data_IF_797605035480
#
_entry.id   IF_797605035480
#
_cell.length_a   1.000
_cell.length_b   1.000
_cell.length_c   1.000
_cell.angle_alpha   90.00
_cell.angle_beta   90.00
_cell.angle_gamma   90.00
#
_symmetry.space_group_name_H-M   'P 1'
#
loop_
_entity.id
_entity.type
_entity.pdbx_description
1 polymer ?
#
# COMPACT_ATOMS: atom_id res chain seq x y z
N UNK A 1 43.33 32.44 -17.64
CA UNK A 1 43.34 31.26 -16.63
C UNK A 1 42.24 31.04 -16.38
N UNK A 2 41.60 29.87 -17.08
CA UNK A 2 40.07 29.08 -16.73
C UNK A 2 40.56 28.27 -15.88
N UNK A 3 39.41 27.81 -15.00
CA UNK A 3 39.42 27.01 -13.72
C UNK A 3 38.07 26.42 -14.22
N UNK A 4 38.88 25.04 -14.84
CA UNK A 4 38.18 23.64 -15.03
C UNK A 4 37.18 23.13 -13.54
N UNK A 5 35.98 23.45 -13.76
CA UNK A 5 34.47 23.03 -12.90
C UNK A 5 35.28 21.05 -12.71
N UNK A 6 35.81 20.50 -11.83
CA UNK A 6 35.45 19.20 -11.41
C UNK A 6 34.24 19.37 -10.97
N UNK A 7 33.30 18.13 -11.98
CA UNK A 7 32.24 17.79 -11.24
C UNK A 7 32.24 16.32 -10.53
N UNK A 8 31.65 16.30 -9.52
CA UNK A 8 31.88 15.15 -8.52
C UNK A 8 31.36 13.61 -9.24
N UNK A 9 31.53 12.35 -9.11
CA UNK A 9 30.71 10.97 -9.47
C UNK A 9 29.31 11.19 -8.95
N UNK A 10 28.61 11.36 -9.97
CA UNK A 10 27.04 10.96 -9.71
C UNK A 10 26.95 9.17 -8.95
N UNK A 11 26.22 8.96 -8.18
CA UNK A 11 26.59 7.61 -7.23
C UNK A 11 25.82 7.06 -8.19
N UNK A 12 26.44 6.09 -9.15
CA UNK A 12 25.62 5.14 -9.88
C UNK A 12 24.19 4.29 -9.61
N UNK A 13 23.26 5.02 -10.51
CA UNK A 13 22.42 4.28 -11.42
C UNK A 13 22.92 4.30 -12.49
N UNK A 14 23.46 2.85 -13.71
CA UNK A 14 23.70 2.74 -14.85
C UNK A 14 22.46 3.65 -15.37
N UNK A 15 23.22 4.67 -16.41
CA UNK A 15 22.01 4.44 -17.15
C UNK A 15 20.86 3.76 -18.30
N UNK A 16 20.04 4.14 -17.67
CA UNK A 16 19.22 2.78 -18.56
C UNK A 16 19.51 2.38 -20.11
N UNK A 17 19.92 1.03 -20.02
CA UNK A 17 20.21 0.39 -21.39
C UNK A 17 19.13 0.40 -22.43
N UNK A 18 19.77 0.63 -23.69
CA UNK A 18 18.40 0.54 -24.72
C UNK A 18 17.58 -1.00 -24.45
N UNK A 19 18.46 -2.28 -24.38
CA UNK A 19 17.46 -3.59 -23.54
C UNK A 19 16.79 -3.41 -22.76
N UNK A 20 17.15 -2.39 -21.57
CA UNK A 20 15.80 -2.35 -20.92
C UNK A 20 14.77 -1.46 -21.16
N UNK A 21 14.44 -0.75 -22.23
CA UNK A 21 13.64 0.25 -22.63
C UNK A 21 13.45 -0.96 -23.40
N UNK A 22 13.19 -1.90 -24.47
CA UNK A 22 12.91 -2.32 -25.10
C UNK A 22 12.13 -3.26 -24.33
N UNK A 23 12.74 -4.04 -22.78
CA UNK A 23 11.92 -5.10 -22.37
C UNK A 23 10.49 -4.03 -21.59
N UNK A 24 10.85 -3.16 -21.40
CA UNK A 24 9.78 -2.61 -20.48
C UNK A 24 8.53 -2.33 -21.95
N UNK A 25 8.86 -1.57 -22.40
CA UNK A 25 7.85 -1.11 -24.07
C UNK A 25 7.32 -2.77 -24.56
N UNK A 26 8.12 -3.91 -24.31
CA UNK A 26 7.15 -5.57 -24.65
C UNK A 26 6.57 -5.51 -23.27
N UNK A 27 6.82 -5.84 -22.12
CA UNK A 27 5.96 -5.53 -20.80
C UNK A 27 4.79 -4.53 -20.97
N UNK A 28 5.16 -3.51 -21.52
CA UNK A 28 3.96 -2.68 -21.59
C UNK A 28 2.65 -2.90 -22.57
N UNK A 29 3.07 -3.84 -23.60
CA UNK A 29 2.48 -3.94 -24.81
C UNK A 29 1.70 -5.36 -24.55
N UNK A 30 2.29 -6.22 -23.74
CA UNK A 30 2.00 -7.38 -23.02
C UNK A 30 0.80 -7.18 -22.37
N UNK A 31 0.49 -6.15 -21.33
CA UNK A 31 -0.41 -5.83 -20.71
C UNK A 31 -1.57 -5.57 -21.36
N UNK A 32 -1.54 -4.24 -22.55
CA UNK A 32 -2.23 -3.88 -23.47
C UNK A 32 -2.91 -4.98 -24.09
N UNK A 33 -2.32 -5.91 -24.65
CA UNK A 33 -2.77 -6.71 -25.31
C UNK A 33 -3.73 -7.67 -24.68
N UNK A 34 -2.97 -8.43 -23.33
CA UNK A 34 -4.16 -8.63 -22.36
C UNK A 34 -5.40 -8.28 -22.56
N UNK A 35 -5.62 -6.98 -22.22
CA UNK A 35 -6.95 -6.45 -21.78
C UNK A 35 -8.02 -5.82 -23.45
N UNK A 36 -7.11 -5.95 -24.32
CA UNK A 36 -7.38 -5.79 -25.72
C UNK A 36 -7.99 -6.96 -26.25
N UNK A 37 -7.57 -8.41 -26.31
CA UNK A 37 -7.86 -9.42 -26.47
C UNK A 37 -9.16 -9.98 -26.03
N UNK A 38 -8.68 -9.90 -24.43
CA UNK A 38 -9.96 -10.15 -23.32
C UNK A 38 -11.48 -9.45 -23.89
N UNK A 39 -11.55 -8.34 -24.10
CA UNK A 39 -12.38 -6.74 -24.34
C UNK A 39 -13.16 -7.72 -25.64
N UNK A 40 -12.11 -8.16 -26.25
CA UNK A 40 -12.96 -8.94 -27.70
C UNK A 40 -13.25 -10.57 -27.73
N UNK A 41 -12.80 -11.07 -26.56
CA UNK A 41 -13.18 -12.81 -26.55
C UNK A 41 -11.86 -13.56 -27.43
N UNK A 42 -11.02 -12.86 -27.52
CA UNK A 42 -9.90 -13.61 -28.09
C UNK A 42 -8.82 -14.46 -27.04
N UNK A 43 -9.58 -15.51 -26.67
CA UNK A 43 -9.48 -16.04 -25.38
C UNK A 43 -7.80 -16.69 -25.90
N UNK A 44 -7.95 -17.49 -27.12
CA UNK A 44 -6.41 -18.07 -27.74
C UNK A 44 -5.60 -17.74 -27.89
N UNK A 45 -5.48 -15.94 -28.22
CA UNK A 45 -4.82 -15.15 -28.12
C UNK A 45 -4.03 -14.74 -26.95
N UNK A 46 -5.12 -14.47 -26.19
CA UNK A 46 -4.72 -14.35 -24.96
C UNK A 46 -3.69 -15.14 -23.94
N UNK A 47 -4.51 -16.47 -23.95
CA UNK A 47 -3.56 -17.68 -22.98
C UNK A 47 -2.32 -17.36 -24.13
N UNK A 48 -1.92 -17.26 -25.15
CA UNK A 48 -0.47 -17.19 -25.80
C UNK A 48 0.56 -16.32 -25.23
N UNK A 49 -0.09 -15.54 -24.61
CA UNK A 49 0.56 -14.52 -23.77
C UNK A 49 1.27 -14.89 -22.46
N UNK A 50 0.71 -15.88 -21.93
CA UNK A 50 0.88 -16.69 -20.56
C UNK A 50 2.38 -17.48 -20.94
N UNK A 51 3.10 -17.62 -19.96
CA UNK A 51 4.19 -18.93 -20.33
C UNK A 51 3.52 -20.08 -20.11
N UNK A 52 3.75 -21.40 -20.54
CA UNK A 52 3.30 -22.19 -20.52
C UNK A 52 3.06 -23.15 -18.89
N UNK A 53 3.64 -22.74 -18.13
CA UNK A 53 3.83 -23.10 -16.56
C UNK A 53 3.31 -21.81 -15.68
N UNK A 54 2.72 -20.80 -16.26
CA UNK A 54 2.34 -19.36 -16.13
C UNK A 54 1.12 -19.98 -14.54
N UNK A 55 1.39 -19.13 -13.98
CA UNK A 55 0.16 -19.00 -12.60
C UNK A 55 -0.63 -17.91 -12.59
N UNK A 56 -2.07 -18.12 -12.12
CA UNK A 56 -3.01 -16.87 -12.38
C UNK A 56 -4.06 -16.87 -10.76
N UNK A 57 -4.16 -15.72 -10.08
CA UNK A 57 -4.60 -15.61 -9.18
C UNK A 57 -5.94 -14.69 -8.85
N UNK A 58 -6.62 -14.74 -9.28
CA UNK A 58 -7.97 -13.92 -9.39
C UNK A 58 -8.76 -13.09 -8.38
N UNK A 59 -8.19 -13.80 -6.69
CA UNK A 59 -9.05 -13.19 -5.35
C UNK A 59 -9.94 -14.01 -5.19
N UNK A 60 -9.99 -15.66 -5.93
CA UNK A 60 -11.40 -15.89 -5.77
C UNK A 60 -10.97 -17.83 -4.75
N UNK A 61 -9.82 -17.77 -3.96
CA UNK A 61 -8.93 -18.41 -2.87
C UNK A 61 -8.25 -19.40 -3.70
N UNK A 62 -8.12 -19.91 -5.43
CA UNK A 62 -7.59 -20.59 -5.80
C UNK A 62 -6.20 -19.87 -6.58
N UNK A 63 -5.21 -20.75 -7.01
CA UNK A 63 -3.96 -20.19 -7.81
C UNK A 63 -4.32 -21.57 -9.24
N UNK A 64 -4.69 -20.98 -10.34
CA UNK A 64 -4.54 -21.87 -11.49
C UNK A 64 -3.20 -21.72 -11.97
N UNK A 65 -2.91 -23.03 -12.63
CA UNK A 65 -1.49 -23.31 -12.95
C UNK A 65 -1.15 -23.64 -14.42
N UNK A 66 -0.62 -22.98 -14.97
CA UNK A 66 -0.34 -23.83 -16.53
C UNK A 66 -1.58 -22.96 -17.66
N UNK A 67 -1.43 -23.06 -18.60
CA UNK A 67 -2.49 -22.51 -19.79
C UNK A 67 -3.66 -23.21 -19.76
N UNK A 68 -3.87 -24.05 -19.42
CA UNK A 68 -5.28 -25.41 -19.50
C UNK A 68 -5.93 -24.73 -18.15
N UNK A 69 -5.43 -24.63 -16.97
CA UNK A 69 -6.39 -24.20 -15.92
C UNK A 69 -6.55 -22.67 -15.89
N UNK A 70 -5.70 -21.89 -16.63
CA UNK A 70 -5.70 -20.58 -16.65
C UNK A 70 -6.71 -20.32 -17.45
N UNK A 71 -7.03 -21.19 -18.53
CA UNK A 71 -8.50 -20.98 -19.60
C UNK A 71 -9.71 -21.15 -19.08
N UNK A 72 -9.85 -21.78 -17.43
CA UNK A 72 -11.33 -21.91 -17.66
C UNK A 72 -11.83 -21.06 -16.78
N UNK A 73 -10.94 -19.70 -16.20
CA UNK A 73 -11.74 -18.34 -15.85
C UNK A 73 -11.77 -17.83 -16.89
N UNK A 74 -11.70 -17.52 -18.06
CA UNK A 74 -11.69 -17.22 -19.61
C UNK A 74 -13.02 -17.62 -19.93
N UNK A 75 -13.40 -19.17 -19.71
CA UNK A 75 -14.09 -19.87 -20.26
C UNK A 75 -15.74 -19.22 -19.25
N UNK A 76 -15.35 -19.36 -18.16
CA UNK A 76 -16.39 -19.05 -17.35
C UNK A 76 -16.72 -17.78 -17.11
N UNK A 77 -15.92 -16.38 -17.25
CA UNK A 77 -16.24 -15.08 -18.20
C UNK A 77 -17.08 -15.18 -18.81
N UNK A 78 -16.68 -15.41 -20.39
CA UNK A 78 -17.33 -15.52 -21.79
C UNK A 78 -18.92 -16.35 -21.17
N UNK A 79 -19.40 -17.29 -20.80
CA UNK A 79 -20.47 -17.30 -20.22
C UNK A 79 -21.54 -16.90 -19.44
N UNK A 80 -20.28 -16.51 -18.50
CA UNK A 80 -21.35 -15.03 -17.65
C UNK A 80 -21.23 -13.58 -18.71
N UNK A 81 -20.60 -13.36 -19.33
CA UNK A 81 -21.33 -12.29 -20.98
C UNK A 81 -22.07 -12.67 -21.01
N UNK A 82 -22.14 -13.75 -22.44
CA UNK A 82 -23.21 -14.34 -23.39
C UNK A 82 -24.44 -14.20 -22.47
N UNK A 83 -24.86 -14.49 -21.27
CA UNK A 83 -26.37 -14.48 -21.01
C UNK A 83 -26.78 -15.59 -21.24
N UNK A 84 -27.07 -17.23 -20.81
CA UNK A 84 -27.85 -18.01 -20.43
C UNK A 84 -28.34 -18.63 -21.75
N UNK A 85 -27.83 -19.10 -22.37
CA UNK A 85 -28.26 -19.83 -24.00
C UNK A 85 -27.88 -21.29 -23.57
N UNK A 86 -27.60 -21.92 -22.63
CA UNK A 86 -27.51 -22.97 -22.81
C UNK A 86 -27.85 -23.81 -21.19
N UNK A 87 -29.29 -24.46 -21.51
CA UNK A 87 -30.25 -25.57 -20.66
C UNK A 87 -30.51 -25.00 -19.64
N UNK A 88 -31.70 -25.25 -19.82
CA UNK A 88 -32.67 -25.72 -19.00
C UNK A 88 -33.32 -25.61 -17.60
N UNK A 89 -33.74 -24.13 -17.51
CA UNK A 89 -35.33 -23.77 -16.67
C UNK A 89 -35.46 -22.31 -17.25
N UNK A 90 -37.08 -22.32 -17.62
CA UNK A 90 -37.38 -21.28 -18.20
C UNK A 90 -37.99 -20.52 -17.44
N UNK A 91 -37.06 -20.10 -16.31
CA UNK A 91 -36.92 -18.97 -15.16
C UNK A 91 -36.69 -17.34 -15.61
N UNK A 92 -36.79 -16.94 -16.46
CA UNK A 92 -36.30 -15.87 -17.26
C UNK A 92 -35.49 -14.36 -16.03
N UNK A 93 -35.15 -15.07 -14.97
CA UNK A 93 -35.08 -14.28 -14.25
C UNK A 93 -33.90 -13.90 -13.79
N UNK A 94 -32.09 -13.92 -14.83
CA UNK A 94 -31.50 -13.64 -14.42
C UNK A 94 -30.86 -12.54 -15.36
N UNK A 95 -30.27 -11.23 -15.08
CA UNK A 95 -30.55 -10.09 -15.81
C UNK A 95 -29.24 -10.58 -17.06
N UNK A 96 -28.95 -9.67 -18.38
CA UNK A 96 -28.27 -9.94 -19.35
C UNK A 96 -26.96 -9.82 -18.70
N UNK A 97 -25.67 -10.60 -19.46
CA UNK A 97 -24.89 -9.84 -19.07
C UNK A 97 -24.13 -8.73 -19.85
N UNK A 98 -22.92 -7.76 -19.84
CA UNK A 98 -22.77 -6.72 -20.45
C UNK A 98 -22.55 -6.53 -21.95
N UNK A 99 -22.83 -5.41 -22.84
CA UNK A 99 -22.62 -5.87 -24.06
C UNK A 99 -21.18 -5.63 -24.49
N UNK A 100 -20.54 -4.60 -23.79
CA UNK A 100 -19.36 -4.78 -23.76
C UNK A 100 -18.22 -5.08 -22.67
N UNK A 101 -17.25 -5.11 -22.58
CA UNK A 101 -16.13 -4.58 -21.58
C UNK A 101 -14.87 -4.14 -21.97
N UNK A 102 -14.69 -2.84 -21.47
CA UNK A 102 -13.40 -2.10 -21.58
C UNK A 102 -12.31 -1.93 -20.67
N UNK A 103 -11.12 -2.54 -20.61
CA UNK A 103 -10.04 -2.25 -19.39
C UNK A 103 -9.54 -0.97 -20.15
N UNK A 104 -9.45 -0.44 -18.54
CA UNK A 104 -8.27 0.40 -18.66
C UNK A 104 -7.60 0.50 -17.66
N UNK A 105 -6.35 0.20 -18.40
CA UNK A 105 -4.61 0.15 -17.11
C UNK A 105 -4.53 1.72 -17.49
N UNK A 106 -4.05 2.48 -15.53
CA UNK A 106 -3.26 2.56 -15.66
C UNK A 106 -1.44 3.01 -15.58
N UNK A 107 -1.02 3.96 -15.64
CA UNK A 107 0.95 3.76 -14.98
C UNK A 107 1.16 2.50 -14.66
N UNK A 108 1.94 1.95 -15.71
CA UNK A 108 2.82 0.81 -15.06
C UNK A 108 3.84 1.10 -14.91
N UNK A 109 3.74 0.58 -13.38
CA UNK A 109 5.44 0.47 -12.56
C UNK A 109 6.33 -1.15 -13.02
N UNK A 110 7.26 -1.01 -14.08
CA UNK A 110 7.75 -1.77 -14.00
C UNK A 110 9.28 -1.92 -13.60
N UNK A 111 9.47 -3.05 -12.99
CA UNK A 111 10.68 -3.21 -12.60
C UNK A 111 11.44 -4.57 -13.44
N UNK A 112 12.71 -4.16 -13.86
CA UNK A 112 13.25 -5.15 -15.02
C UNK A 112 14.40 -5.67 -13.95
N UNK A 113 14.56 -6.73 -13.48
CA UNK A 113 15.00 -7.90 -12.55
C UNK A 113 16.40 -8.45 -13.90
N UNK A 114 16.22 -8.34 -15.05
CA UNK A 114 17.44 -8.87 -15.92
C UNK A 114 17.22 -8.91 -16.89
N UNK A 115 18.13 -9.18 -17.81
CA UNK A 115 17.61 -9.77 -19.31
C UNK A 115 16.26 -10.27 -19.68
N UNK A 116 15.95 -11.14 -18.87
CA UNK A 116 14.91 -12.15 -19.01
C UNK A 116 13.78 -11.88 -18.08
N UNK A 117 13.57 -11.37 -17.04
CA UNK A 117 12.88 -11.47 -16.25
C UNK A 117 12.87 -9.60 -15.34
N UNK A 118 11.15 -9.63 -15.41
CA UNK A 118 10.82 -8.63 -14.60
C UNK A 118 9.57 -8.73 -13.84
N UNK A 119 9.85 -7.93 -12.99
CA UNK A 119 7.96 -7.87 -12.83
C UNK A 119 7.39 -6.71 -12.67
N UNK A 120 5.98 -6.07 -12.39
CA UNK A 120 5.35 -5.23 -12.85
C UNK A 120 3.66 -5.07 -11.55
N UNK A 121 3.49 -3.81 -11.77
CA UNK A 121 2.04 -3.27 -11.72
C UNK A 121 1.52 -2.26 -12.08
N UNK A 122 -0.15 -2.86 -12.63
CA UNK A 122 -0.84 -1.37 -12.71
C UNK A 122 -2.24 -1.55 -11.94
N UNK A 123 -2.70 -0.31 -11.71
CA UNK A 123 -4.67 -0.52 -11.66
C UNK A 123 -5.06 -0.83 -13.13
N UNK A 124 -6.13 -1.00 -12.65
CA UNK A 124 -7.17 -1.06 -13.98
C UNK A 124 -8.16 -0.60 -13.56
N UNK A 125 -9.00 0.13 -14.76
CA UNK A 125 -10.55 0.57 -14.20
C UNK A 125 -11.49 -0.27 -15.49
N UNK A 126 -12.53 -1.14 -15.61
CA UNK A 126 -13.39 -2.00 -16.46
C UNK A 126 -14.46 -1.32 -16.60
N UNK A 127 -14.97 -0.76 -17.52
CA UNK A 127 -16.31 -0.42 -18.12
C UNK A 127 -17.14 -1.38 -18.81
N UNK A 128 -18.22 -0.75 -18.74
CA UNK A 128 -19.64 -1.83 -19.48
C UNK A 128 -20.27 -0.55 -20.08
N UNK A 129 -21.49 -1.12 -20.95
CA UNK A 129 -22.57 -0.37 -21.42
C UNK A 129 -23.40 0.28 -20.36
N UNK A 130 -23.24 0.23 -19.24
CA UNK A 130 -23.71 0.73 -17.81
C UNK A 130 -22.72 1.46 -17.15
N UNK A 131 -21.55 1.99 -17.43
CA UNK A 131 -20.83 2.62 -17.13
C UNK A 131 -19.39 1.87 -16.71
N UNK A 132 -19.17 2.68 -15.41
CA UNK A 132 -17.72 1.84 -14.65
C UNK A 132 -18.67 0.41 -14.13
N UNK A 133 -17.60 -0.23 -13.78
CA UNK A 133 -18.06 -1.58 -13.39
C UNK A 133 -17.65 -2.11 -12.44
N UNK A 134 -16.10 -2.24 -12.61
CA UNK A 134 -14.87 -2.61 -11.41
C UNK A 134 -13.91 -2.13 -11.52
N UNK A 135 -12.39 -2.10 -10.62
CA UNK A 135 -11.48 -1.39 -10.48
C UNK A 135 -10.97 -2.30 -9.34
N UNK A 136 -9.25 -2.04 -9.96
CA UNK A 136 -8.42 -3.21 -9.03
C UNK A 136 -7.41 -3.02 -9.33
N UNK A 137 -6.37 -4.00 -9.01
CA UNK A 137 -4.65 -3.81 -9.44
C UNK A 137 -4.90 -5.07 -10.54
N UNK A 138 -3.32 -5.33 -10.84
CA UNK A 138 -2.37 -6.17 -11.54
C UNK A 138 -1.07 -5.69 -10.53
N UNK A 139 -1.33 -7.30 -10.64
CA UNK A 139 0.61 -7.67 -9.98
C UNK A 139 0.78 -8.73 -10.41
N UNK A 140 2.23 -8.68 -11.10
CA UNK A 140 2.67 -9.79 -12.34
C UNK A 140 3.92 -9.34 -12.26
N UNK A 141 4.51 -11.06 -12.75
CA UNK A 141 6.22 -11.67 -13.06
C UNK A 141 6.17 -11.81 -14.45
N UNK A 142 7.02 -11.67 -15.31
CA UNK A 142 7.12 -11.45 -16.85
C UNK A 142 8.54 -12.29 -16.64
N UNK A 143 8.46 -13.30 -18.04
CA UNK A 143 9.90 -13.70 -17.88
C UNK A 143 9.98 -13.96 -19.63
N UNK A 144 10.89 -14.21 -20.39
CA UNK A 144 11.16 -14.06 -21.68
C UNK A 144 11.15 -16.14 -22.06
N UNK A 145 10.16 -16.17 -23.13
CA UNK A 145 9.92 -17.62 -23.43
C UNK A 145 10.30 -17.49 -25.14
N UNK A 146 11.00 -18.60 -25.41
CA UNK A 146 11.11 -18.51 -26.93
C UNK A 146 11.52 -16.86 -27.53
N UNK A 147 12.06 -16.07 -26.45
CA UNK A 147 12.55 -14.99 -27.09
C UNK A 147 11.42 -13.65 -27.28
N UNK A 148 10.15 -14.02 -26.49
CA UNK A 148 9.30 -13.30 -26.65
C UNK A 148 8.72 -12.93 -24.77
N UNK A 149 8.39 -11.65 -24.57
CA UNK A 149 7.97 -11.87 -22.88
C UNK A 149 6.86 -12.21 -22.65
N UNK A 150 6.59 -12.68 -21.51
CA UNK A 150 5.03 -13.88 -21.43
C UNK A 150 5.03 -13.45 -19.72
N UNK A 151 3.84 -13.85 -19.44
CA UNK A 151 3.12 -13.42 -18.05
C UNK A 151 3.84 -14.63 -17.60
N UNK A 152 5.03 -14.80 -16.47
CA UNK A 152 5.17 -15.76 -15.55
C UNK A 152 4.06 -15.65 -14.67
N UNK A 153 3.71 -14.95 -13.56
CA UNK A 153 2.30 -14.77 -12.54
C UNK A 153 1.51 -13.64 -13.17
N UNK A 154 0.19 -14.32 -12.51
CA UNK A 154 -0.69 -12.40 -12.88
C UNK A 154 -1.52 -12.71 -12.02
N UNK A 155 -1.71 -11.56 -10.63
CA UNK A 155 -2.36 -11.49 -9.68
C UNK A 155 -3.26 -10.47 -9.96
N UNK A 156 -4.63 -10.85 -10.38
CA UNK A 156 -5.94 -9.57 -9.89
C UNK A 156 -6.37 -9.15 -8.76
N UNK A 157 -6.45 -7.93 -8.43
CA UNK A 157 -7.37 -7.92 -7.54
C UNK A 157 -8.36 -6.41 -7.09
N UNK A 158 -9.31 -7.28 -7.15
CA UNK A 158 -10.35 -6.36 -7.39
C UNK A 158 -10.77 -5.83 -6.54
N UNK A 159 -10.19 -4.35 -6.16
CA UNK A 159 -10.49 -3.37 -5.15
C UNK A 159 -12.26 -2.73 -5.06
N UNK A 160 -12.49 -2.92 -6.22
CA UNK A 160 -14.21 -2.34 -5.72
C UNK A 160 -14.91 -2.75 -7.24
N UNK A 161 -16.30 -3.22 -6.84
CA UNK A 161 -17.55 -2.78 -7.92
C UNK A 161 -18.54 -1.97 -7.40
N UNK A 162 -18.94 -1.33 -8.72
CA UNK A 162 -20.58 -1.11 -8.90
C UNK A 162 -21.35 -1.84 -8.12
N UNK A 163 -22.01 -1.09 -7.40
CA UNK A 163 -23.60 -1.90 -6.63
C UNK A 163 -24.20 -2.26 -7.60
N UNK A 164 -24.83 -3.57 -7.79
CA UNK A 164 -25.30 -4.22 -8.08
C UNK A 164 -24.96 -4.25 -9.77
N UNK A 165 -23.85 -4.04 -9.79
CA UNK A 165 -23.32 -4.22 -11.64
C UNK A 165 -23.10 -5.41 -12.14
N UNK A 166 -22.60 -5.85 -13.11
CA UNK A 166 -22.27 -7.24 -13.83
C UNK A 166 -21.19 -8.12 -12.51
N UNK A 167 -20.29 -7.16 -12.63
CA UNK A 167 -18.81 -7.92 -11.99
C UNK A 167 -19.37 -8.06 -10.36
N UNK A 168 -20.29 -7.08 -9.80
CA UNK A 168 -20.58 -7.08 -8.58
C UNK A 168 -21.48 -8.54 -8.08
N UNK A 169 -22.36 -8.75 -9.38
CA UNK A 169 -22.98 -10.10 -9.04
C UNK A 169 -22.51 -11.42 -9.38
N UNK A 170 -21.54 -11.20 -10.18
CA UNK A 170 -20.53 -12.22 -10.96
C UNK A 170 -19.87 -13.23 -9.69
N UNK A 171 -19.25 -11.97 -8.73
CA UNK A 171 -18.40 -12.14 -7.75
C UNK A 171 -18.26 -12.20 -6.35
N UNK A 172 -20.17 -11.67 -6.12
CA UNK A 172 -20.82 -12.11 -4.83
C UNK A 172 -21.30 -13.15 -4.71
N UNK A 173 -21.35 -14.55 -5.95
CA UNK A 173 -21.98 -15.58 -5.18
C UNK A 173 -23.46 -15.17 -4.59
N UNK A 174 -24.64 -16.68 -4.62
CA UNK A 174 -25.50 -16.70 -4.21
C UNK A 174 -25.12 -17.28 -2.28
N UNK A 175 -24.22 -16.89 -2.43
CA UNK A 175 -23.74 -16.81 -0.35
C UNK A 175 -23.86 -15.28 -0.09
N UNK A 176 -24.71 -15.14 1.10
CA UNK A 176 -25.19 -14.10 1.86
C UNK A 176 -23.58 -13.55 2.46
N UNK A 177 -23.63 -12.19 1.79
CA UNK A 177 -22.31 -11.97 2.29
C UNK A 177 -21.74 -11.55 2.83
N UNK A 178 -20.99 -12.20 3.45
CA UNK A 178 -20.36 -12.03 4.66
C UNK A 178 -18.91 -10.72 4.44
N UNK A 179 -19.05 -9.68 3.17
CA UNK A 179 -18.92 -8.31 3.16
C UNK A 179 -19.44 -7.12 3.41
N UNK A 180 -18.11 -6.46 3.69
CA UNK A 180 -18.71 -5.18 4.32
C UNK A 180 -19.02 -4.16 3.25
N UNK A 181 -20.65 -4.17 3.73
CA UNK A 181 -21.09 -3.08 2.36
C UNK A 181 -20.56 -1.45 2.16
N UNK A 182 -20.89 -0.73 0.80
CA UNK A 182 -20.48 -0.18 0.88
C UNK A 182 -20.71 1.31 1.71
N UNK A 183 -21.17 1.65 2.18
CA UNK A 183 -20.96 2.60 3.81
C UNK A 183 -20.17 2.09 4.76
N UNK A 184 -20.20 0.99 5.13
CA UNK A 184 -19.30 -0.16 6.08
C UNK A 184 -18.03 0.12 6.16
N UNK A 185 -17.94 -0.32 4.10
CA UNK A 185 -16.49 -0.13 4.05
C UNK A 185 -15.97 1.34 3.66
N UNK A 186 -16.33 2.49 3.18
CA UNK A 186 -16.20 3.56 3.62
C UNK A 186 -15.64 4.57 5.16
N UNK A 187 -16.78 3.76 6.08
CA UNK A 187 -16.55 4.11 7.47
C UNK A 187 -15.12 3.23 7.96
N UNK A 188 -14.74 2.01 7.84
CA UNK A 188 -13.73 1.23 8.27
C UNK A 188 -12.47 2.22 7.45
N UNK A 189 -12.66 2.45 6.37
CA UNK A 189 -11.37 3.00 5.72
C UNK A 189 -11.22 4.38 6.32
N UNK A 190 -12.53 4.89 6.56
CA UNK A 190 -12.00 6.55 7.17
C UNK A 190 -11.57 6.32 8.47
N UNK A 191 -12.37 5.42 9.30
CA UNK A 191 -11.70 5.06 10.87
C UNK A 191 -10.28 4.99 10.45
N UNK A 192 -9.53 3.71 10.12
CA UNK A 192 -8.19 3.37 9.73
C UNK A 192 -7.18 4.44 9.14
N UNK A 193 -7.58 5.41 8.49
CA UNK A 193 -7.18 6.83 8.13
C UNK A 193 -7.19 7.77 8.97
N UNK A 194 -8.11 7.63 9.56
CA UNK A 194 -7.88 8.44 11.28
C UNK A 194 -6.97 8.26 12.27
N UNK A 195 -7.19 6.81 12.35
CA UNK A 195 -6.52 5.91 13.10
C UNK A 195 -4.76 6.27 13.38
N UNK A 196 -4.69 6.75 11.96
CA UNK A 196 -2.91 6.84 11.18
C UNK A 196 -2.54 8.26 11.69
N UNK A 197 -3.97 9.16 11.30
CA UNK A 197 -3.08 10.46 11.44
C UNK A 197 -3.41 10.58 12.84
N UNK A 198 -4.12 10.15 13.42
CA UNK A 198 -3.94 10.36 15.07
C UNK A 198 -2.62 9.97 15.63
N UNK A 199 -1.96 8.84 15.20
CA UNK A 199 -0.30 8.13 15.62
C UNK A 199 0.50 9.15 15.17
N UNK A 200 0.49 9.90 14.26
CA UNK A 200 1.17 10.91 14.13
C UNK A 200 1.49 12.08 14.77
N UNK A 201 0.11 12.89 14.54
CA UNK A 201 0.00 14.10 15.57
C UNK A 201 0.36 13.15 17.33
N UNK A 202 -0.10 12.53 18.07
CA UNK A 202 0.10 11.70 19.22
C UNK A 202 1.78 11.89 19.40
N UNK A 203 2.43 11.44 18.32
CA UNK A 203 3.41 10.87 18.23
C UNK A 203 4.59 12.48 18.30
N UNK A 204 4.59 13.38 18.02
CA UNK A 204 4.61 14.57 17.51
C UNK A 204 4.28 15.54 19.08
N UNK A 205 3.29 15.25 19.44
CA UNK A 205 2.84 15.91 21.04
C UNK A 205 3.37 14.97 22.21
N UNK A 206 4.10 13.72 21.64
CA UNK A 206 4.42 13.15 23.05
C UNK A 206 3.52 12.59 23.61
N UNK A 207 2.15 12.30 23.27
CA UNK A 207 1.01 11.53 23.87
C UNK A 207 0.99 10.38 24.36
N UNK A 208 1.60 9.74 24.92
CA UNK A 208 2.21 8.28 24.96
C UNK A 208 0.54 7.47 24.95
N UNK A 209 -0.34 8.23 26.33
CA UNK A 209 -1.52 7.76 26.45
C UNK A 209 -2.33 7.66 25.30
N UNK A 210 -2.16 8.42 24.60
CA UNK A 210 -3.12 8.70 23.31
C UNK A 210 -2.12 7.30 22.32
N UNK A 211 -1.08 7.64 22.09
CA UNK A 211 -0.39 6.40 20.92
C UNK A 211 -0.84 5.38 21.60
N UNK A 212 -0.46 4.69 23.12
CA UNK A 212 -1.05 3.14 23.14
C UNK A 212 -2.42 2.62 22.86
N UNK A 213 -3.08 3.58 23.13
CA UNK A 213 -5.08 3.23 23.05
C UNK A 213 -5.03 3.38 21.75
N UNK A 214 -4.18 3.54 20.46
CA UNK A 214 -4.48 3.00 19.04
C UNK A 214 -4.25 1.34 18.84
N UNK A 215 -3.48 1.31 19.56
CA UNK A 215 -3.22 -0.61 19.99
C UNK A 215 -4.15 -1.30 20.42
N UNK A 216 -4.32 -2.55 19.42
CA UNK A 216 -5.04 -3.84 20.63
C UNK A 216 -4.25 -3.78 21.89
N UNK A 217 -5.48 -3.85 23.23
CA UNK A 217 -5.02 -4.47 24.11
C UNK A 217 -3.98 -5.28 24.51
N UNK A 218 -3.83 -6.45 23.63
CA UNK A 218 -3.15 -7.34 23.91
C UNK A 218 -1.60 -7.32 22.42
N UNK A 219 -1.39 -6.07 22.42
CA UNK A 219 -0.26 -6.03 21.38
C UNK A 219 0.99 -6.27 21.77
N UNK A 220 1.79 -7.02 21.04
CA UNK A 220 2.69 -7.35 20.99
C UNK A 220 3.79 -6.81 20.78
N UNK A 221 5.07 -6.35 21.79
CA UNK A 221 6.33 -5.84 21.87
C UNK A 221 7.61 -5.85 21.25
N UNK A 222 7.95 -7.23 21.58
CA UNK A 222 8.80 -8.09 21.44
C UNK A 222 9.22 -9.36 22.24
N UNK A 223 9.60 -9.72 22.54
CA UNK A 223 10.62 -11.00 23.64
C UNK A 223 11.74 -10.33 24.61
N UNK A 224 11.25 -10.20 26.13
CA UNK A 224 11.89 -9.97 27.17
C UNK A 224 13.04 -10.67 27.25
N UNK A 225 14.33 -10.25 28.03
CA UNK A 225 15.63 -10.95 28.40
C UNK A 225 15.32 -12.37 28.74
N UNK A 226 13.99 -12.91 29.36
CA UNK A 226 13.79 -14.41 29.35
C UNK A 226 13.78 -14.88 28.11
N UNK A 227 13.39 -14.49 26.81
CA UNK A 227 13.14 -14.65 25.73
C UNK A 227 11.41 -14.95 25.89
N UNK A 228 10.79 -14.27 26.87
CA UNK A 228 9.24 -14.74 26.87
C UNK A 228 8.24 -13.58 26.07
N UNK A 229 7.30 -13.68 25.17
CA UNK A 229 6.63 -12.45 24.84
C UNK A 229 6.68 -11.39 25.82
N UNK A 230 6.69 -10.27 25.34
CA UNK A 230 5.82 -8.93 26.15
C UNK A 230 4.90 -8.26 25.28
N UNK A 231 3.69 -8.33 26.10
CA UNK A 231 2.37 -8.36 25.68
C UNK A 231 1.98 -6.67 26.56
N UNK A 232 0.89 -5.81 25.97
CA UNK A 232 -0.09 -5.13 26.72
C UNK A 232 0.24 -3.71 26.36
N UNK A 233 -1.04 -2.59 26.70
CA UNK A 233 -0.28 -1.26 25.98
C UNK A 233 0.52 -0.67 27.48
N UNK A 234 0.88 -1.61 28.44
CA UNK A 234 1.78 -0.79 29.77
C UNK A 234 2.74 -1.11 29.16
N UNK A 235 3.79 -2.18 28.70
CA UNK A 235 4.57 -2.44 27.75
C UNK A 235 4.86 -1.80 26.87
N UNK A 236 4.04 -1.37 25.81
CA UNK A 236 4.17 -0.51 24.56
C UNK A 236 4.49 0.68 25.19
N UNK A 237 3.53 1.16 25.76
CA UNK A 237 4.04 2.56 27.17
C UNK A 237 5.18 2.58 26.84
N UNK A 238 6.25 1.86 28.07
CA UNK A 238 7.37 2.13 28.53
C UNK A 238 8.13 2.07 27.10
N UNK A 239 7.60 0.93 26.42
CA UNK A 239 8.78 0.80 25.12
C UNK A 239 9.12 2.26 24.10
N UNK A 240 7.98 2.62 23.88
CA UNK A 240 7.48 3.66 23.06
C UNK A 240 8.04 5.10 24.35
N UNK A 241 8.05 5.29 25.38
CA UNK A 241 8.65 6.35 26.49
C UNK A 241 10.28 6.21 26.11
N UNK A 242 11.07 5.40 26.07
CA UNK A 242 12.40 4.73 26.07
C UNK A 242 12.68 5.46 24.96
N UNK A 243 12.00 4.93 23.01
CA UNK A 243 12.48 5.41 22.14
C UNK A 243 12.16 6.73 22.15
N UNK A 244 11.03 7.48 22.52
CA UNK A 244 10.78 9.20 22.20
C UNK A 244 11.65 10.15 23.43
N UNK A 245 12.21 9.30 24.19
CA UNK A 245 12.84 10.03 25.21
C UNK A 245 14.63 9.89 24.49
N UNK A 246 14.99 9.22 23.64
CA UNK A 246 16.20 9.11 22.52
C UNK A 246 15.97 9.96 21.78
N UNK A 247 14.87 10.98 21.48
CA UNK A 247 15.03 11.51 19.71
C UNK A 247 14.39 12.74 20.86
N UNK A 248 14.62 13.86 20.07
CA UNK A 248 14.21 15.78 19.91
C UNK A 248 12.76 15.67 19.06
N UNK A 249 12.71 16.82 18.94
CA UNK A 249 11.53 16.95 18.04
C UNK A 249 11.20 16.12 16.83
N UNK A 250 9.87 16.00 16.45
CA UNK A 250 9.42 14.93 15.05
C UNK A 250 8.53 15.99 14.90
N UNK A 251 8.54 15.45 13.42
CA UNK A 251 7.33 15.91 12.34
C UNK A 251 7.16 14.94 11.87
N UNK A 252 6.00 14.51 11.89
CA UNK A 252 5.55 13.02 10.91
C UNK A 252 4.23 13.70 9.68
N UNK A 253 4.60 13.81 8.65
CA UNK A 253 4.12 14.03 7.64
C UNK A 253 3.87 12.44 6.78
N UNK A 254 2.19 12.19 7.17
CA UNK A 254 2.03 10.45 6.61
C UNK A 254 1.45 11.34 5.42
N UNK A 255 1.35 10.72 4.49
CA UNK A 255 0.96 10.24 2.89
C UNK A 255 -0.32 9.64 2.56
N UNK A 256 0.31 8.90 1.34
CA UNK A 256 -0.35 7.95 0.91
C UNK A 256 -0.48 6.89 1.68
N UNK A 257 -1.42 6.60 1.71
CA UNK A 257 -2.42 5.38 2.59
C UNK A 257 -3.59 4.21 1.66
N UNK A 258 -2.66 3.23 1.60
CA UNK A 258 -3.42 2.45 1.19
C UNK A 258 -3.91 1.00 1.99
N UNK A 259 -5.08 0.82 1.86
CA UNK A 259 -5.95 0.09 3.20
C UNK A 259 -6.61 -1.04 2.48
N UNK A 260 -6.43 -2.10 2.87
CA UNK A 260 -7.08 -3.27 2.19
C UNK A 260 -7.73 -3.84 3.33
N UNK A 261 -9.50 -4.54 3.09
CA UNK A 261 -10.10 -4.76 4.10
C UNK A 261 -10.02 -6.77 3.50
N UNK A 262 -9.53 -7.30 4.67
CA UNK A 262 -9.59 -8.56 4.58
C UNK A 262 -10.54 -9.17 4.93
N UNK A 263 -12.12 -8.85 6.09
CA UNK A 263 -12.99 -8.82 6.26
C UNK A 263 -13.64 -7.58 7.14
N UNK A 264 -14.74 -8.08 7.68
CA UNK A 264 -15.40 -6.87 8.77
C UNK A 264 -14.72 -6.31 9.95
N UNK A 265 -13.91 -7.06 10.60
CA UNK A 265 -13.16 -6.46 11.58
C UNK A 265 -11.21 -7.02 11.28
N UNK A 266 -10.94 -6.74 10.19
CA UNK A 266 -9.48 -7.37 9.69
C UNK A 266 -9.28 -6.49 8.43
N UNK A 267 -8.45 -5.84 8.66
CA UNK A 267 -7.24 -5.01 7.38
C UNK A 267 -6.18 -4.97 7.55
N UNK A 268 -5.38 -4.76 6.88
CA UNK A 268 -4.00 -4.37 6.26
C UNK A 268 -3.60 -2.91 5.77
N UNK A 269 -2.60 -2.47 5.68
CA UNK A 269 -2.24 -1.06 4.81
C UNK A 269 -0.98 -0.66 4.85
N UNK A 270 -0.04 -0.02 3.92
CA UNK A 270 0.85 0.94 3.92
C UNK A 270 0.19 2.50 3.85
N UNK A 271 1.35 2.33 4.62
CA UNK A 271 1.22 4.30 5.11
C UNK A 271 2.72 4.63 4.78
N UNK A 272 2.73 5.67 3.58
CA UNK A 272 3.99 6.56 3.30
C UNK A 272 4.07 7.33 4.38
N UNK A 273 5.35 7.90 5.02
CA UNK A 273 5.44 9.03 5.60
C UNK A 273 7.03 9.71 5.46
N UNK A 274 6.96 11.19 5.54
CA UNK A 274 7.68 11.73 5.89
C UNK A 274 8.36 12.52 6.55
N UNK A 275 9.73 11.85 7.33
CA UNK A 275 9.67 12.63 8.98
C UNK A 275 10.34 12.97 9.16
N UNK A 276 10.44 14.18 9.97
CA UNK A 276 11.47 14.94 10.43
C UNK A 276 12.10 14.93 11.57
N UNK A 277 13.26 14.53 11.83
CA UNK A 277 13.26 14.02 13.50
C UNK A 277 14.68 14.77 13.87
N UNK A 278 14.60 15.28 15.39
CA UNK A 278 16.15 15.97 16.34
C UNK A 278 16.62 14.43 16.64
N UNK A 279 17.83 14.38 16.55
CA UNK A 279 18.63 13.49 16.69
C UNK A 279 19.99 13.98 17.68
N UNK A 280 20.08 14.24 18.99
CA UNK A 280 20.88 15.09 19.59
C UNK A 280 20.94 16.38 18.94
N UNK A 281 22.12 17.13 18.47
CA UNK A 281 22.30 18.26 17.79
C UNK A 281 22.01 18.29 15.90
N UNK A 282 21.86 16.90 15.81
CA UNK A 282 21.60 16.44 13.80
C UNK A 282 19.77 16.49 13.98
N UNK A 283 19.37 16.69 12.55
CA UNK A 283 18.42 17.19 12.40
C UNK A 283 18.10 16.45 10.71
N UNK A 284 17.34 15.36 11.07
CA UNK A 284 17.18 13.78 9.95
C UNK A 284 16.27 14.32 9.34
N UNK A 285 16.08 14.14 8.05
CA UNK A 285 15.18 13.69 6.88
C UNK A 285 15.04 11.88 7.02
N UNK A 286 13.56 11.30 6.85
CA UNK A 286 13.41 10.10 6.85
C UNK A 286 12.20 9.95 5.65
N UNK A 287 12.49 9.04 4.91
CA UNK A 287 11.34 8.37 4.10
C UNK A 287 10.79 6.77 4.70
N UNK A 288 9.93 7.24 4.83
CA UNK A 288 9.37 5.77 5.59
C UNK A 288 8.40 4.95 5.11
N UNK A 289 7.67 4.03 5.05
CA UNK A 289 7.22 2.86 4.79
C UNK A 289 6.04 2.50 5.81
N UNK A 290 5.14 2.30 6.29
CA UNK A 290 4.55 1.34 7.63
C UNK A 290 3.90 0.44 6.99
N UNK A 291 3.78 -0.81 7.50
CA UNK A 291 3.42 -1.77 6.86
C UNK A 291 2.32 -2.07 7.91
N UNK A 292 1.52 -2.26 8.02
CA UNK A 292 0.19 -2.03 9.37
C UNK A 292 -0.69 -3.79 9.05
N UNK A 293 -1.20 -4.08 10.53
CA UNK A 293 -2.06 -4.71 9.99
C UNK A 293 -3.34 -3.95 10.82
N UNK A 294 -4.18 -4.02 11.05
CA UNK A 294 -5.28 -3.52 11.62
C UNK A 294 -6.48 -4.50 12.14
N UNK A 295 -7.10 -4.21 13.27
CA UNK A 295 -8.56 -5.01 13.69
C UNK A 295 -9.40 -4.08 14.36
N UNK A 296 -10.75 -4.64 14.40
CA UNK A 296 -11.84 -3.87 14.74
C UNK A 296 -12.27 -4.68 16.11
N UNK A 297 -11.98 -3.89 17.33
CA UNK A 297 -12.30 -3.97 18.53
C UNK A 297 -13.39 -3.73 19.16
N UNK A 298 -14.25 -4.05 19.98
CA UNK A 298 -15.14 -3.72 20.24
C UNK A 298 -15.91 -1.97 19.56
N UNK A 299 -15.70 -2.15 18.63
CA UNK A 299 -16.60 -1.13 17.60
C UNK A 299 -15.04 -0.43 16.94
N UNK A 300 -14.09 0.02 17.42
CA UNK A 300 -12.99 0.60 16.72
C UNK A 300 -11.42 0.00 16.42
N UNK A 301 -11.33 0.80 15.27
CA UNK A 301 -10.13 0.43 14.20
C UNK A 301 -8.72 0.37 15.04
N UNK A 302 -8.31 -0.80 15.60
CA UNK A 302 -6.71 -0.54 16.32
C UNK A 302 -5.64 -1.11 15.53
N UNK A 303 -4.22 -0.42 15.92
CA UNK A 303 -3.11 -1.35 15.00
C UNK A 303 -3.08 -2.63 15.94
N UNK A 304 -3.01 -3.62 14.65
CA UNK A 304 -2.68 -4.94 16.07
C UNK A 304 -0.98 -5.23 15.33
N UNK A 305 -0.32 -4.67 14.54
CA UNK A 305 0.92 -4.17 14.31
C UNK A 305 1.12 -3.30 13.73
N UNK A 306 2.13 -2.42 13.80
CA UNK A 306 3.06 -1.25 12.79
C UNK A 306 4.77 -1.52 12.67
N UNK A 307 4.54 -1.90 11.42
CA UNK A 307 6.13 -2.25 10.86
C UNK A 307 7.02 -0.95 10.35
N UNK A 308 7.54 -0.24 10.78
CA UNK A 308 8.17 0.68 10.39
C UNK A 308 9.41 0.50 9.27
N UNK A 309 9.48 0.53 7.61
CA UNK A 309 10.10 0.65 6.99
C UNK A 309 10.77 1.50 6.32
N UNK A 310 12.08 1.56 6.73
CA UNK A 310 12.64 2.90 6.43
C UNK A 310 13.79 2.86 4.88
N UNK A 311 13.25 3.95 3.88
CA UNK A 311 13.67 3.48 3.07
C UNK A 311 15.29 4.18 3.20
N UNK A 312 15.36 5.44 3.68
CA UNK A 312 16.56 6.04 3.80
C UNK A 312 16.06 7.41 4.87
N UNK A 313 17.49 7.81 5.96
CA UNK A 313 17.35 8.64 7.19
C UNK A 313 18.68 9.15 6.44
N UNK A 314 18.84 10.58 6.07
CA UNK A 314 19.80 11.52 5.78
C UNK A 314 19.99 12.97 6.85
N UNK A 315 20.94 13.57 7.06
CA UNK A 315 20.84 14.76 7.85
C UNK A 315 20.76 15.96 6.81
N UNK A 316 20.08 16.38 7.04
CA UNK A 316 19.82 17.60 6.58
C UNK A 316 19.68 18.90 6.80
N UNK A 317 20.48 20.17 6.44
CA UNK A 317 20.27 21.46 6.69
C UNK A 317 21.15 21.63 8.15
N UNK A 318 20.53 22.81 8.70
CA UNK A 318 20.46 23.14 10.55
C UNK A 318 19.70 22.39 11.60
N UNK A 319 19.99 22.04 12.30
CA UNK A 319 18.85 21.53 13.10
C UNK A 319 17.89 23.09 13.71
N UNK A 320 17.07 23.16 14.09
CA UNK A 320 15.95 24.34 13.92
C UNK A 320 15.47 24.56 15.20
N UNK A 321 15.77 23.72 16.43
CA UNK A 321 15.57 24.17 17.88
C UNK A 321 16.16 24.36 18.69
N UNK A 322 17.48 24.84 17.98
CA UNK A 322 18.31 26.37 18.42
C UNK A 322 18.08 27.92 17.82
N UNK A 323 17.10 27.47 17.15
CA UNK A 323 16.95 29.15 16.52
C UNK A 323 16.35 29.88 17.57
N UNK A 324 16.76 31.65 17.33
CA UNK A 324 15.73 32.23 17.79
C UNK A 324 14.14 32.29 18.07
N UNK A 325 13.48 33.28 18.69
CA UNK A 325 12.47 32.55 18.53
C UNK A 325 10.96 33.39 17.47
N UNK A 326 11.18 32.87 16.31
CA UNK A 326 10.61 33.55 15.43
C UNK A 326 8.99 34.73 15.96
N UNK A 327 8.43 34.38 17.03
CA UNK A 327 7.50 35.40 17.61
C UNK A 327 6.41 36.04 16.75
N UNK A 328 5.48 34.46 15.61
CA UNK A 328 4.97 34.73 14.74
C UNK A 328 3.60 36.04 15.08
N UNK A 329 3.26 36.86 14.38
CA UNK A 329 3.61 36.62 12.87
C UNK A 329 4.75 37.84 12.55
N UNK A 330 5.73 38.42 14.02
CA UNK A 330 6.79 39.40 13.85
C UNK A 330 7.10 39.42 12.87
N UNK A 331 7.92 37.53 12.86
CA UNK A 331 9.05 37.50 11.89
C UNK A 331 8.60 36.30 11.32
N UNK A 332 9.23 35.92 9.69
CA UNK A 332 9.06 34.70 8.69
C UNK A 332 10.04 33.51 9.60
N UNK A 333 10.88 33.79 9.67
CA UNK A 333 12.17 32.96 10.38
C UNK A 333 12.24 32.66 11.99
N UNK A 334 12.80 31.33 11.95
CA UNK A 334 12.81 31.43 13.50
C UNK A 334 11.85 29.85 14.67
N UNK A 335 12.86 29.93 15.53
CA UNK A 335 12.06 29.04 16.11
C UNK A 335 10.37 29.34 16.50
N UNK A 336 9.36 28.03 16.34
CA UNK A 336 8.13 28.22 16.49
C UNK A 336 7.65 27.97 17.92
N UNK A 337 6.25 27.61 18.38
CA UNK A 337 5.78 27.67 19.69
C UNK A 337 5.85 26.06 20.02
N UNK A 338 5.14 25.49 18.80
CA UNK A 338 5.01 23.91 18.76
C UNK A 338 6.15 23.29 18.68
N UNK A 339 6.29 21.94 19.52
CA UNK A 339 5.58 21.34 20.21
C UNK A 339 5.60 22.00 21.41
N UNK A 340 6.31 23.02 21.80
CA UNK A 340 6.83 23.16 23.31
C UNK A 340 5.79 23.74 23.95
N UNK A 341 4.64 24.11 23.09
CA UNK A 341 3.67 24.76 23.55
C UNK A 341 2.55 23.57 24.29
N UNK A 342 2.49 22.49 23.96
CA UNK A 342 1.91 21.26 24.11
C UNK A 342 1.68 20.81 25.45
N UNK A 343 0.63 20.73 26.11
CA UNK A 343 0.64 20.09 27.72
C UNK A 343 1.72 18.73 28.10
N UNK A 344 1.08 18.12 26.60
CA UNK A 344 1.82 16.24 26.84
C UNK A 344 2.93 16.59 26.56
N UNK A 345 3.65 17.28 26.13
CA UNK A 345 5.02 17.38 25.43
C UNK A 345 6.19 18.14 26.70
N UNK A 346 5.36 18.82 27.66
CA UNK A 346 5.96 19.55 28.31
C UNK A 346 5.81 18.49 29.83
N UNK A 347 4.69 17.72 29.83
CA UNK A 347 4.34 16.81 30.97
C UNK A 347 5.80 15.70 30.65
N UNK A 348 5.83 15.04 29.14
CA UNK A 348 7.05 14.06 28.63
C UNK A 348 8.20 14.78 29.15
N UNK A 349 8.37 15.90 28.68
CA UNK A 349 9.93 16.30 28.74
C UNK A 349 10.51 16.64 30.35
N UNK A 350 9.03 17.27 31.18
CA UNK A 350 9.85 16.88 32.70
C UNK A 350 9.96 15.75 33.16
N UNK A 351 9.21 14.49 32.57
CA UNK A 351 9.59 13.39 33.00
C UNK A 351 10.91 12.96 32.38
N UNK A 352 11.00 12.56 31.64
CA UNK A 352 11.87 12.17 30.86
C UNK A 352 13.36 12.74 30.54
N UNK A 353 13.17 14.25 30.74
CA UNK A 353 14.19 15.12 30.49
C UNK A 353 15.41 15.19 31.47
N UNK A 354 16.11 14.32 30.76
CA UNK A 354 17.63 14.10 31.02
C UNK A 354 18.64 14.58 29.83
N UNK A 355 20.18 16.05 30.15
CA UNK A 355 20.82 16.19 28.50
C UNK A 355 20.76 15.36 27.51
N UNK A 356 20.85 15.16 26.68
CA UNK A 356 21.20 14.66 25.69
C UNK A 356 22.80 14.21 25.59
N UNK A 357 23.38 13.60 26.05
CA UNK A 357 25.08 14.08 26.04
C UNK A 357 25.64 12.86 27.11
N UNK A 358 25.65 12.15 27.08
CA UNK A 358 26.26 11.07 27.93
C UNK A 358 27.00 9.91 27.01
N UNK A 359 27.78 9.78 26.43
CA UNK A 359 28.44 8.40 25.90
C UNK A 359 29.17 7.86 27.04
N UNK A 360 29.19 6.46 27.03
CA UNK A 360 29.39 5.33 27.56
C UNK A 360 30.18 5.17 28.87
#
# INVERSE_FOLDING_TARGET
>A
MSGTLVVAPTHGRSRVEAWEIDAREQVRDLVASYNALGDRGRFDDLLALFAPDATMDVGDGRTYVGVDEIRTIFTETRDSVRGGDHAGDGTGDKPPGPEYLQHHASTHVITVDGPESATGQAYFTVMTDAGVDHWGRYQDAYRVVDGRWRFASRRVRVDGTTPDGWADRRLSGDGEPTRTTGPERLLAEADIRQLVARYAVATDRRDLDAIVALFVPDVRVGRGSSGEPVVGRDALRENLAGQLAAIGVTILNVGTHQIDLAGPDDATGHVYCKAEVQDGDRWIHQAIRYDDRYRRVDGEWLFVRRIHRLFYGAEVGTNPVGLPPADWPNNHDGWGTIPADDETWQAFRAEHGGTPGGSP
#
